data_IF_385366951436
#
_entry.id   IF_385366951436
#
_cell.length_a   1.000
_cell.length_b   1.000
_cell.length_c   1.000
_cell.angle_alpha   90.00
_cell.angle_beta   90.00
_cell.angle_gamma   90.00
#
_symmetry.space_group_name_H-M   'P 1'
#
loop_
_entity.id
_entity.type
_entity.pdbx_description
1 polymer ?
#
# COMPACT_ATOMS: atom_id res chain seq x y z
N UNK A 1 -18.38 -41.00 -73.04
CA UNK A 1 -16.93 -40.94 -72.21
C UNK A 1 -17.38 -39.17 -72.03
N UNK A 2 -17.32 -39.14 -70.50
CA UNK A 2 -17.54 -37.69 -70.31
C UNK A 2 -16.13 -37.04 -70.13
N UNK A 3 -16.28 -35.97 -71.07
CA UNK A 3 -15.46 -34.92 -71.20
C UNK A 3 -15.05 -33.79 -70.04
N UNK A 4 -13.60 -34.30 -69.54
CA UNK A 4 -13.55 -33.82 -68.38
C UNK A 4 -12.41 -32.44 -68.56
N UNK A 5 -13.65 -31.46 -68.13
CA UNK A 5 -13.45 -29.92 -68.92
C UNK A 5 -12.00 -29.21 -68.11
N UNK A 6 -11.55 -29.50 -66.71
CA UNK A 6 -10.83 -28.87 -65.55
C UNK A 6 -9.52 -29.94 -65.35
N UNK A 7 -8.31 -29.36 -64.86
CA UNK A 7 -7.64 -30.39 -64.45
C UNK A 7 -6.75 -28.96 -63.35
N UNK A 8 -6.31 -30.00 -62.36
CA UNK A 8 -5.76 -29.52 -61.10
C UNK A 8 -4.10 -30.08 -61.06
N UNK A 9 -3.46 -29.43 -61.22
CA UNK A 9 -1.89 -30.23 -61.26
C UNK A 9 -1.56 -29.63 -59.86
N UNK A 10 -0.82 -30.63 -58.69
CA UNK A 10 -0.20 -30.73 -57.90
C UNK A 10 0.93 -30.86 -57.87
N UNK A 11 2.41 -30.05 -58.06
CA UNK A 11 3.42 -30.20 -58.27
C UNK A 11 4.43 -30.29 -56.27
N UNK A 12 4.84 -31.59 -56.09
CA UNK A 12 5.47 -31.75 -54.72
C UNK A 12 7.05 -31.14 -55.42
N UNK A 13 7.15 -30.23 -55.08
CA UNK A 13 8.73 -29.24 -55.13
C UNK A 13 9.74 -30.01 -54.09
N UNK A 14 9.40 -31.29 -53.74
CA UNK A 14 10.24 -31.65 -52.34
C UNK A 14 10.44 -33.06 -52.78
N UNK A 15 9.95 -33.76 -53.92
CA UNK A 15 9.92 -34.93 -54.22
C UNK A 15 9.39 -35.49 -55.51
N UNK A 16 9.60 -34.69 -56.20
CA UNK A 16 8.98 -34.52 -57.70
C UNK A 16 7.62 -35.62 -58.34
N UNK A 17 6.79 -36.19 -56.86
CA UNK A 17 5.40 -36.53 -57.33
C UNK A 17 4.31 -35.82 -57.67
N UNK A 18 3.92 -35.70 -58.90
CA UNK A 18 2.66 -34.76 -59.14
C UNK A 18 1.43 -35.40 -59.07
N UNK A 19 0.25 -34.90 -58.43
CA UNK A 19 -1.06 -35.36 -58.56
C UNK A 19 -1.98 -34.72 -59.33
N UNK A 20 -2.77 -34.95 -59.83
CA UNK A 20 -3.73 -34.42 -61.04
C UNK A 20 -5.48 -34.67 -60.44
N UNK A 21 -5.90 -33.69 -60.12
CA UNK A 21 -7.24 -33.97 -60.26
C UNK A 21 -8.36 -33.41 -61.61
N UNK A 22 -9.29 -34.11 -61.99
CA UNK A 22 -9.96 -34.07 -62.80
C UNK A 22 -10.90 -33.69 -62.26
N UNK A 23 -12.20 -32.92 -63.02
CA UNK A 23 -13.23 -32.56 -63.18
C UNK A 23 -14.17 -32.22 -64.43
N UNK A 24 -15.53 -32.50 -64.39
CA UNK A 24 -15.97 -32.14 -65.21
C UNK A 24 -16.49 -30.29 -65.00
N UNK A 25 -16.82 -29.86 -65.54
CA UNK A 25 -17.15 -28.32 -66.27
C UNK A 25 -18.09 -28.36 -65.00
N UNK A 26 -19.35 -29.22 -64.85
CA UNK A 26 -20.55 -29.10 -63.84
C UNK A 26 -20.46 -29.49 -62.34
N UNK A 27 -18.85 -29.86 -61.89
CA UNK A 27 -18.57 -30.36 -60.69
C UNK A 27 -17.69 -29.50 -59.97
N UNK A 28 -17.00 -28.65 -61.17
CA UNK A 28 -16.53 -27.35 -60.54
C UNK A 28 -17.09 -26.37 -59.99
N UNK A 29 -18.20 -26.20 -60.65
CA UNK A 29 -18.79 -25.25 -60.67
C UNK A 29 -19.71 -25.47 -59.19
N UNK A 30 -20.51 -26.87 -58.96
CA UNK A 30 -20.44 -27.15 -57.91
C UNK A 30 -19.55 -27.07 -56.56
N UNK A 31 -18.83 -27.35 -56.83
CA UNK A 31 -17.45 -26.85 -55.55
C UNK A 31 -17.02 -25.25 -55.48
N UNK A 32 -17.21 -24.62 -56.23
CA UNK A 32 -17.12 -23.28 -56.18
C UNK A 32 -18.44 -22.61 -55.55
N UNK A 33 -19.67 -23.33 -55.74
CA UNK A 33 -20.90 -23.12 -54.99
C UNK A 33 -20.95 -23.18 -53.59
N UNK A 34 -20.53 -24.54 -53.11
CA UNK A 34 -20.13 -25.47 -52.34
C UNK A 34 -19.06 -24.54 -51.08
N UNK A 35 -18.19 -24.17 -51.84
CA UNK A 35 -17.20 -23.01 -50.88
C UNK A 35 -17.83 -21.69 -50.45
N UNK A 36 -18.48 -21.27 -51.40
CA UNK A 36 -19.19 -19.98 -51.22
C UNK A 36 -20.26 -20.68 -50.05
N UNK A 37 -21.09 -20.99 -50.00
CA UNK A 37 -21.89 -21.10 -49.01
C UNK A 37 -21.45 -21.94 -47.43
N UNK A 38 -20.14 -22.39 -47.54
CA UNK A 38 -19.27 -22.30 -46.47
C UNK A 38 -18.97 -21.33 -45.88
N UNK A 39 -18.47 -20.42 -46.91
CA UNK A 39 -18.01 -19.34 -46.41
C UNK A 39 -19.20 -18.32 -46.06
N UNK A 40 -20.43 -18.09 -46.28
CA UNK A 40 -21.55 -17.47 -46.05
C UNK A 40 -21.87 -17.78 -44.81
N UNK A 41 -21.84 -19.01 -44.47
CA UNK A 41 -22.40 -19.49 -43.37
C UNK A 41 -21.23 -19.24 -42.28
N UNK A 42 -20.27 -19.36 -42.26
CA UNK A 42 -18.85 -18.87 -41.49
C UNK A 42 -19.28 -17.68 -41.01
N UNK A 43 -19.19 -16.73 -42.04
CA UNK A 43 -19.75 -14.91 -41.84
C UNK A 43 -20.79 -15.36 -41.50
N UNK A 44 -21.77 -15.69 -40.98
CA UNK A 44 -23.50 -14.72 -40.55
C UNK A 44 -22.92 -15.60 -38.87
N UNK A 45 -22.47 -17.01 -38.83
CA UNK A 45 -21.68 -16.99 -37.41
C UNK A 45 -20.88 -16.73 -36.73
N UNK A 46 -20.08 -15.78 -37.45
CA UNK A 46 -19.58 -14.67 -36.64
C UNK A 46 -20.30 -13.41 -36.48
N UNK A 47 -21.16 -13.03 -37.21
CA UNK A 47 -21.90 -11.90 -36.67
C UNK A 47 -23.04 -12.48 -35.83
N UNK A 48 -23.21 -13.27 -35.83
CA UNK A 48 -24.28 -13.73 -34.63
C UNK A 48 -23.73 -13.83 -33.11
N UNK A 49 -22.19 -14.16 -33.81
CA UNK A 49 -21.37 -14.79 -31.83
C UNK A 49 -21.14 -13.31 -31.64
N UNK A 50 -20.51 -12.22 -31.96
CA UNK A 50 -20.14 -10.70 -31.35
C UNK A 50 -21.33 -10.35 -30.47
N UNK A 51 -22.39 -10.14 -30.67
CA UNK A 51 -22.94 -10.02 -29.87
C UNK A 51 -23.16 -10.76 -28.47
N UNK A 52 -23.19 -12.13 -28.42
CA UNK A 52 -23.36 -12.97 -27.76
C UNK A 52 -22.59 -13.07 -26.55
N UNK A 53 -20.85 -12.51 -27.21
CA UNK A 53 -19.39 -12.11 -26.86
C UNK A 53 -19.44 -10.77 -25.76
N UNK A 54 -20.36 -9.90 -26.52
CA UNK A 54 -19.91 -8.62 -25.68
C UNK A 54 -21.07 -8.69 -24.68
N UNK A 55 -22.35 -9.47 -24.56
CA UNK A 55 -23.00 -9.70 -23.53
C UNK A 55 -22.22 -10.31 -22.31
N UNK A 56 -21.45 -11.40 -22.66
CA UNK A 56 -20.74 -12.13 -21.34
C UNK A 56 -19.61 -11.68 -21.35
N UNK A 57 -19.06 -10.51 -21.92
CA UNK A 57 -18.01 -9.55 -21.42
C UNK A 57 -18.41 -8.44 -20.30
N UNK A 58 -19.67 -7.87 -20.63
CA UNK A 58 -20.49 -7.34 -19.76
C UNK A 58 -20.83 -7.79 -18.56
N UNK A 59 -21.10 -8.80 -18.28
CA UNK A 59 -21.73 -9.67 -17.43
C UNK A 59 -20.29 -9.78 -16.31
N UNK A 60 -19.51 -10.34 -16.94
CA UNK A 60 -18.02 -10.75 -16.27
C UNK A 60 -17.76 -9.00 -15.76
N UNK A 61 -17.55 -7.79 -16.31
CA UNK A 61 -17.53 -6.24 -15.62
C UNK A 61 -18.34 -6.11 -14.65
N UNK A 62 -19.58 -6.73 -14.76
CA UNK A 62 -20.87 -6.44 -13.61
C UNK A 62 -19.84 -7.40 -12.60
N UNK A 63 -20.17 -8.59 -12.62
CA UNK A 63 -19.48 -9.50 -11.24
C UNK A 63 -18.04 -8.75 -10.92
N UNK A 64 -17.54 -8.47 -11.43
CA UNK A 64 -16.29 -7.54 -10.84
C UNK A 64 -16.51 -6.67 -10.01
N UNK A 65 -17.55 -5.62 -10.15
CA UNK A 65 -17.84 -4.62 -9.68
C UNK A 65 -18.68 -5.14 -8.27
N UNK A 66 -19.12 -6.19 -8.50
CA UNK A 66 -20.09 -6.96 -7.53
C UNK A 66 -19.48 -6.79 -6.30
N UNK A 67 -18.52 -7.92 -6.78
CA UNK A 67 -17.02 -8.26 -5.73
C UNK A 67 -16.30 -7.46 -5.44
N UNK A 68 -15.99 -6.34 -6.27
CA UNK A 68 -15.20 -5.49 -5.43
C UNK A 68 -16.03 -4.22 -4.60
N UNK A 69 -17.34 -4.56 -4.70
CA UNK A 69 -18.44 -3.50 -3.73
C UNK A 69 -18.46 -4.55 -2.29
N UNK A 70 -18.09 -5.86 -2.78
CA UNK A 70 -18.43 -6.65 -1.40
C UNK A 70 -17.42 -6.85 -0.81
N UNK A 71 -16.33 -6.55 -1.06
CA UNK A 71 -15.37 -6.27 -0.03
C UNK A 71 -15.19 -5.12 0.24
N UNK A 72 -15.26 -4.01 -0.19
CA UNK A 72 -15.53 -2.69 0.81
C UNK A 72 -16.44 -2.76 1.38
N UNK A 73 -17.77 -3.46 1.39
CA UNK A 73 -19.12 -3.52 2.44
C UNK A 73 -18.72 -4.25 3.61
N UNK A 74 -17.47 -5.31 3.39
CA UNK A 74 -16.77 -6.34 4.31
C UNK A 74 -15.58 -5.57 5.20
N UNK A 75 -15.06 -4.83 4.34
CA UNK A 75 -14.31 -3.66 5.19
C UNK A 75 -14.67 -2.26 6.15
N UNK A 76 -15.45 -2.24 5.64
CA UNK A 76 -16.69 -0.71 6.15
C UNK A 76 -17.40 -1.63 7.58
N UNK A 77 -17.74 -3.00 7.26
CA UNK A 77 -18.26 -3.70 8.41
C UNK A 77 -17.64 -4.12 9.39
N UNK A 78 -16.31 -4.61 9.36
CA UNK A 78 -15.39 -4.88 9.69
C UNK A 78 -15.23 -3.21 11.15
N UNK A 79 -14.57 -2.14 10.22
CA UNK A 79 -14.39 -0.72 10.88
C UNK A 79 -15.58 -0.59 11.56
N UNK A 80 -17.07 -0.64 11.57
CA UNK A 80 -18.23 -0.49 12.34
C UNK A 80 -17.78 -1.34 13.52
N UNK A 81 -18.15 -2.70 13.30
CA UNK A 81 -17.49 -3.35 14.77
C UNK A 81 -16.45 -3.18 15.84
N UNK A 82 -15.48 -2.21 14.98
CA UNK A 82 -14.29 -1.53 15.66
C UNK A 82 -14.63 -0.51 16.41
N UNK A 83 -15.36 0.51 15.75
CA UNK A 83 -16.20 1.76 16.11
C UNK A 83 -16.70 1.52 17.48
N UNK A 84 -17.71 0.13 17.34
CA UNK A 84 -18.61 -0.40 18.63
C UNK A 84 -17.88 -0.75 19.46
N UNK A 85 -16.61 -1.53 19.06
CA UNK A 85 -15.74 -1.83 20.22
C UNK A 85 -15.23 -0.89 21.06
N UNK A 86 -14.65 0.13 20.56
CA UNK A 86 -14.50 1.72 20.74
C UNK A 86 -15.27 2.32 21.07
N UNK A 87 -16.78 2.54 21.01
CA UNK A 87 -17.37 2.81 22.02
C UNK A 87 -17.53 2.35 22.92
N UNK A 88 -17.68 0.99 23.15
CA UNK A 88 -18.25 0.36 24.26
C UNK A 88 -17.12 0.29 25.68
N UNK A 89 -15.26 0.06 24.62
CA UNK A 89 -14.46 0.77 25.44
C UNK A 89 -14.00 2.35 26.23
N UNK A 90 -15.14 3.13 25.80
CA UNK A 90 -15.08 4.65 26.09
C UNK A 90 -15.85 4.63 27.12
N UNK A 91 -17.29 3.97 26.95
CA UNK A 91 -18.81 3.95 27.72
C UNK A 91 -17.38 3.56 29.02
N UNK A 92 -16.74 2.70 29.56
CA UNK A 92 -16.35 2.10 30.19
C UNK A 92 -15.22 2.33 31.18
N UNK A 93 -14.11 3.46 30.61
CA UNK A 93 -13.60 4.09 30.98
C UNK A 93 -13.69 5.49 31.46
N UNK A 94 -14.96 5.91 31.09
CA UNK A 94 -15.48 7.09 31.32
C UNK A 94 -16.29 6.93 32.60
N UNK A 95 -16.72 6.23 32.61
CA UNK A 95 -17.77 5.91 33.62
C UNK A 95 -18.81 6.14 33.68
N UNK A 96 -19.68 6.25 32.33
CA UNK A 96 -20.93 6.83 31.74
C UNK A 96 -21.99 5.56 32.22
N UNK A 97 -23.04 6.19 32.94
CA UNK A 97 -24.11 4.98 32.60
C UNK A 97 -24.70 5.03 31.53
N UNK A 98 -25.69 3.88 31.34
CA UNK A 98 -26.15 3.48 29.95
C UNK A 98 -27.35 4.83 29.93
N UNK A 99 -26.95 5.31 29.05
CA UNK A 99 -27.95 6.20 28.58
C UNK A 99 -27.67 7.78 28.90
N UNK A 100 -26.57 8.46 29.03
CA UNK A 100 -25.81 9.82 29.00
C UNK A 100 -25.70 9.97 27.68
N UNK A 101 -25.80 11.00 27.36
CA UNK A 101 -25.64 11.80 26.21
C UNK A 101 -23.86 12.15 25.93
N UNK A 102 -23.09 11.61 25.45
CA UNK A 102 -21.89 11.25 25.15
C UNK A 102 -21.57 12.55 24.20
N UNK A 103 -20.85 13.87 24.71
CA UNK A 103 -20.59 14.41 23.79
C UNK A 103 -19.40 14.69 22.32
N UNK A 104 -20.02 14.07 21.17
CA UNK A 104 -19.22 13.60 20.37
C UNK A 104 -17.84 14.56 20.05
N UNK A 105 -17.67 15.75 20.28
CA UNK A 105 -16.67 16.82 20.32
C UNK A 105 -15.58 16.04 21.36
N UNK A 106 -16.38 15.51 22.90
CA UNK A 106 -15.27 15.23 23.44
C UNK A 106 -14.73 13.70 23.42
N UNK A 107 -15.94 12.57 22.70
CA UNK A 107 -15.12 11.66 22.44
C UNK A 107 -13.78 11.53 20.99
N UNK A 108 -14.15 12.50 20.06
CA UNK A 108 -13.45 13.01 18.93
C UNK A 108 -11.92 13.51 19.32
N UNK A 109 -12.31 13.81 20.76
CA UNK A 109 -10.82 15.13 20.80
C UNK A 109 -10.07 14.08 21.38
N UNK A 110 -10.40 13.02 22.18
CA UNK A 110 -9.66 11.84 23.03
C UNK A 110 -9.38 10.59 22.05
N UNK A 111 -10.08 10.33 20.64
CA UNK A 111 -9.49 9.52 19.53
C UNK A 111 -8.70 9.77 18.95
N UNK A 112 -8.84 11.34 18.46
CA UNK A 112 -7.73 12.11 17.51
C UNK A 112 -6.40 12.27 18.23
N UNK A 113 -6.48 12.40 19.62
CA UNK A 113 -5.24 12.81 20.40
C UNK A 113 -4.37 11.37 20.43
N UNK A 114 -4.76 10.29 20.66
CA UNK A 114 -4.29 8.97 20.69
C UNK A 114 -3.48 8.72 19.33
N UNK A 115 -4.01 9.00 18.06
CA UNK A 115 -3.32 8.49 17.08
C UNK A 115 -2.24 9.32 16.36
N UNK A 116 -1.17 8.54 15.82
CA UNK A 116 -0.01 9.38 15.74
C UNK A 116 -0.45 10.70 14.44
N UNK A 117 -0.25 12.32 14.86
CA UNK A 117 -0.42 13.05 14.45
C UNK A 117 0.93 14.49 14.14
N UNK A 118 1.35 14.59 14.97
CA UNK A 118 2.84 15.16 15.30
C UNK A 118 3.87 14.72 15.28
N UNK A 119 5.01 15.25 14.20
CA UNK A 119 6.67 14.94 13.93
C UNK A 119 7.07 14.49 15.14
N UNK A 120 7.83 13.73 15.12
CA UNK A 120 8.59 13.75 16.93
C UNK A 120 9.60 14.42 16.78
N UNK A 121 10.38 14.94 15.21
CA UNK A 121 11.31 15.74 15.29
C UNK A 121 11.61 16.59 13.82
N UNK A 122 12.42 17.95 13.52
CA UNK A 122 12.42 18.34 12.62
C UNK A 122 13.46 18.16 12.34
N UNK A 123 13.63 17.42 11.03
CA UNK A 123 15.45 16.67 10.40
C UNK A 123 14.84 16.21 8.76
N UNK A 124 16.18 15.15 8.01
CA UNK A 124 15.64 14.57 7.36
C UNK A 124 15.93 13.65 7.57
N UNK A 125 15.13 12.30 6.73
CA UNK A 125 15.43 10.80 6.42
C UNK A 125 16.67 10.63 5.68
N UNK A 126 17.21 10.24 7.01
CA UNK A 126 18.98 9.25 6.63
C UNK A 126 18.87 7.66 5.95
N UNK A 127 17.79 7.23 6.79
CA UNK A 127 17.67 5.90 6.09
C UNK A 127 15.54 5.31 6.85
N UNK A 128 15.19 4.54 5.30
CA UNK A 128 13.90 4.57 5.66
C UNK A 128 13.54 3.20 6.09
N UNK A 129 11.93 2.93 6.93
CA UNK A 129 11.25 1.70 7.03
C UNK A 129 11.88 1.25 6.09
N UNK A 130 12.38 -0.43 6.46
CA UNK A 130 12.44 -1.75 5.65
C UNK A 130 12.24 -3.44 6.73
N UNK A 131 11.10 -3.87 6.40
CA UNK A 131 11.25 -5.04 7.31
C UNK A 131 12.41 -5.79 6.81
N UNK A 132 12.95 -5.91 5.07
CA UNK A 132 13.83 -6.99 5.10
C UNK A 132 14.85 -6.52 5.94
N UNK A 133 15.41 -5.90 5.60
CA UNK A 133 16.89 -5.65 6.59
C UNK A 133 16.70 -5.43 7.91
N UNK A 134 15.40 -5.43 8.23
CA UNK A 134 15.09 -5.78 9.76
C UNK A 134 14.81 -4.04 10.32
N UNK A 135 15.38 -3.10 9.45
CA UNK A 135 14.94 -1.41 9.82
C UNK A 135 13.51 -1.21 10.14
N UNK A 136 12.97 -1.22 11.88
CA UNK A 136 11.77 -1.43 11.91
C UNK A 136 11.20 0.26 12.43
N UNK A 137 12.11 1.60 11.62
CA UNK A 137 11.59 2.99 11.81
C UNK A 137 12.15 3.87 10.63
N UNK A 138 12.34 4.70 10.78
CA UNK A 138 13.61 5.60 10.13
C UNK A 138 13.93 5.97 10.93
N UNK A 139 15.01 6.47 10.47
CA UNK A 139 16.25 7.49 10.98
C UNK A 139 16.38 8.83 10.73
N UNK A 140 15.98 10.28 11.62
CA UNK A 140 16.06 11.67 11.58
C UNK A 140 17.02 11.97 11.82
N UNK A 141 17.96 12.61 11.24
CA UNK A 141 18.96 13.09 10.99
C UNK A 141 18.74 14.55 11.63
N UNK A 142 18.93 15.17 12.58
CA UNK A 142 19.28 16.51 12.83
C UNK A 142 20.91 16.68 14.50
N UNK A 143 21.06 18.26 13.98
CA UNK A 143 21.80 18.68 15.17
C UNK A 143 21.54 17.99 16.25
N UNK A 144 22.52 17.06 16.91
CA UNK A 144 22.39 17.00 18.75
C UNK A 144 22.05 17.87 19.59
N UNK A 145 20.82 17.72 20.47
CA UNK A 145 20.36 18.21 21.54
C UNK A 145 19.35 18.85 20.75
N UNK A 146 18.68 18.71 19.71
CA UNK A 146 17.26 18.79 19.24
C UNK A 146 16.17 18.38 19.82
N UNK A 147 15.06 19.22 20.17
CA UNK A 147 14.01 18.68 20.63
C UNK A 147 12.86 17.33 20.16
N UNK A 148 12.84 16.17 20.63
CA UNK A 148 11.79 15.17 20.50
C UNK A 148 10.54 15.17 21.16
N UNK A 149 9.71 15.12 20.28
CA UNK A 149 8.49 15.43 21.13
C UNK A 149 7.63 14.09 20.69
N UNK A 150 6.63 14.12 21.17
CA UNK A 150 5.58 12.89 21.75
C UNK A 150 4.38 12.76 20.43
N UNK A 151 4.47 12.06 19.62
CA UNK A 151 3.65 11.67 18.83
C UNK A 151 1.99 12.09 18.69
N UNK A 152 1.52 11.55 20.02
CA UNK A 152 0.47 11.51 20.46
C UNK A 152 0.37 11.70 21.85
N UNK A 153 -0.75 11.93 22.38
CA UNK A 153 -1.34 11.33 23.87
C UNK A 153 -1.02 9.85 24.29
N UNK A 154 -0.20 9.58 25.44
CA UNK A 154 -0.54 8.42 26.33
C UNK A 154 0.53 7.98 27.22
N UNK A 155 1.26 6.94 27.50
CA UNK A 155 1.64 6.28 28.84
C UNK A 155 3.08 6.08 29.08
N UNK A 156 3.86 7.03 28.99
CA UNK A 156 5.48 6.04 28.69
C UNK A 156 5.28 4.41 29.57
N UNK A 157 6.02 3.65 28.85
CA UNK A 157 5.86 2.62 29.22
C UNK A 157 7.32 1.78 29.30
N UNK A 158 8.45 2.68 28.84
CA UNK A 158 9.60 2.67 28.85
C UNK A 158 10.64 4.23 29.03
N UNK A 159 11.55 4.20 29.38
CA UNK A 159 12.04 5.27 29.68
C UNK A 159 13.64 5.07 30.47
N UNK A 160 14.84 4.71 29.62
CA UNK A 160 15.68 3.85 30.27
C UNK A 160 16.65 4.30 29.37
N UNK A 161 18.13 3.24 29.43
CA UNK A 161 19.05 3.55 28.99
C UNK A 161 19.75 1.58 28.44
N UNK A 162 19.48 1.18 27.11
CA UNK A 162 19.87 -0.05 26.90
C UNK A 162 21.74 -0.08 25.86
N UNK A 163 22.51 -0.81 26.19
CA UNK A 163 23.55 -0.88 25.68
C UNK A 163 23.63 -0.55 23.78
N UNK A 164 22.53 -1.32 23.39
CA UNK A 164 22.31 -1.09 21.79
C UNK A 164 21.63 0.38 21.18
N UNK A 165 20.75 0.39 21.91
CA UNK A 165 19.75 1.36 21.48
C UNK A 165 20.30 3.06 22.50
N UNK A 166 21.05 2.58 23.37
CA UNK A 166 21.09 4.10 23.85
C UNK A 166 20.11 4.39 25.15
N UNK A 167 20.21 5.60 25.21
CA UNK A 167 18.78 6.11 25.79
C UNK A 167 17.55 5.71 24.71
N UNK A 168 16.16 5.55 25.85
CA UNK A 168 15.28 5.36 25.04
C UNK A 168 13.70 5.86 25.40
N UNK A 169 12.96 6.07 24.95
CA UNK A 169 11.41 6.00 25.66
C UNK A 169 10.47 5.02 24.76
N UNK A 170 9.64 4.48 24.88
CA UNK A 170 8.51 4.36 24.39
C UNK A 170 7.40 4.43 24.71
N UNK A 171 6.16 5.20 24.33
CA UNK A 171 5.10 5.24 24.92
C UNK A 171 3.77 4.81 23.90
N UNK A 172 2.81 4.09 24.86
CA UNK A 172 1.75 3.23 24.96
C UNK A 172 0.61 4.36 24.43
N UNK A 173 0.13 4.74 23.45
CA UNK A 173 -1.33 5.57 22.67
C UNK A 173 -2.23 5.15 23.02
N UNK A 174 -2.62 4.00 24.05
CA UNK A 174 -3.81 3.04 24.52
C UNK A 174 -4.77 2.87 23.39
N UNK A 175 -4.42 2.76 22.46
CA UNK A 175 -4.90 2.55 20.93
C UNK A 175 -4.77 1.27 20.40
N UNK A 176 -3.40 0.60 20.58
CA UNK A 176 -2.75 -0.24 19.87
C UNK A 176 -1.80 -0.16 18.76
N UNK A 177 -1.35 1.47 19.66
CA UNK A 177 -0.52 2.06 18.72
C UNK A 177 1.03 2.35 19.78
N UNK A 178 1.96 1.91 19.82
CA UNK A 178 3.50 2.39 20.08
C UNK A 178 4.15 3.38 19.32
N UNK A 179 4.97 4.40 20.43
CA UNK A 179 5.93 4.90 19.50
C UNK A 179 7.06 4.56 20.46
N UNK A 180 8.18 4.36 19.54
CA UNK A 180 9.50 4.17 20.37
C UNK A 180 10.69 4.95 19.71
N UNK A 181 11.80 5.68 20.31
CA UNK A 181 12.27 6.92 20.20
C UNK A 181 13.63 6.82 21.10
N UNK A 182 14.74 6.33 20.24
CA UNK A 182 15.77 5.99 20.28
C UNK A 182 16.96 6.48 20.44
N UNK A 183 18.53 6.37 20.83
CA UNK A 183 19.30 7.31 20.51
C UNK A 183 19.61 8.19 21.03
N UNK A 184 18.70 8.65 22.19
CA UNK A 184 18.56 10.09 22.77
C UNK A 184 19.51 10.46 23.61
N UNK A 185 20.27 11.99 23.75
CA UNK A 185 20.84 12.24 24.35
C UNK A 185 20.70 11.86 26.15
N UNK A 186 19.19 12.74 26.21
CA UNK A 186 18.46 12.42 27.85
C UNK A 186 17.46 12.58 27.46
N UNK A 187 16.74 11.71 28.36
CA UNK A 187 15.30 11.26 28.20
C UNK A 187 14.74 12.13 29.40
N UNK A 188 13.56 13.09 29.40
CA UNK A 188 12.89 13.92 30.13
C UNK A 188 11.42 14.02 30.75
N UNK A 189 11.11 12.47 30.19
CA UNK A 189 9.96 11.79 31.15
C UNK A 189 10.22 10.44 31.21
N UNK A 190 9.36 9.88 32.38
CA UNK A 190 9.73 8.65 33.05
C UNK A 190 8.40 7.77 32.81
N UNK A 191 8.66 6.49 32.71
CA UNK A 191 7.78 5.31 33.25
C UNK A 191 6.83 5.48 33.99
N UNK A 192 5.83 4.95 33.32
CA UNK A 192 4.36 5.42 34.11
C UNK A 192 3.76 7.14 34.24
N UNK A 193 4.64 7.75 33.20
CA UNK A 193 4.05 8.99 33.30
C UNK A 193 2.50 9.42 32.03
N UNK A 194 2.17 9.82 32.30
CA UNK A 194 0.99 10.08 31.22
C UNK A 194 1.63 11.46 30.82
N UNK A 195 1.19 11.78 29.39
CA UNK A 195 2.05 13.05 28.29
C UNK A 195 0.65 13.00 27.46
N UNK A 196 0.50 14.23 26.97
CA UNK A 196 0.07 14.97 26.06
C UNK A 196 0.74 14.80 24.87
N UNK A 197 0.08 14.51 23.35
CA UNK A 197 1.01 14.87 22.05
C UNK A 197 1.56 16.08 22.13
N UNK A 198 2.68 16.31 21.61
CA UNK A 198 3.56 17.10 21.58
C UNK A 198 4.31 17.76 22.47
N UNK A 199 3.95 16.72 23.62
CA UNK A 199 4.76 17.25 25.04
C UNK A 199 6.91 16.84 24.57
N UNK A 200 7.70 17.94 25.24
CA UNK A 200 9.09 17.58 25.00
C UNK A 200 9.69 16.52 25.41
N UNK A 201 10.03 14.94 24.88
CA UNK A 201 10.24 14.17 25.88
C UNK A 201 11.64 13.36 25.99
N UNK A 202 12.35 14.26 24.98
CA UNK A 202 13.91 13.76 24.92
C UNK A 202 14.84 15.22 23.97
N UNK A 203 15.75 14.76 23.72
CA UNK A 203 16.54 16.15 22.76
C UNK A 203 17.41 14.36 22.20
N UNK A 204 17.54 14.45 20.77
CA UNK A 204 18.16 13.80 20.02
C UNK A 204 19.37 13.57 20.23
N UNK A 205 20.64 12.44 20.19
CA UNK A 205 21.45 12.14 20.45
C UNK A 205 22.14 10.97 19.40
N UNK A 206 23.05 10.47 19.96
CA UNK A 206 24.01 9.73 19.52
C UNK A 206 24.35 8.47 20.55
N UNK A 207 23.67 8.05 21.30
CA UNK A 207 23.56 7.01 21.99
C UNK A 207 23.40 5.65 22.04
N UNK A 208 24.19 4.79 22.60
CA UNK A 208 23.84 3.34 22.49
C UNK A 208 25.06 2.66 21.04
N UNK A 209 25.32 1.62 21.12
CA UNK A 209 26.19 0.87 19.92
C UNK A 209 25.84 0.74 18.49
N UNK A 210 24.32 0.83 17.88
CA UNK A 210 23.98 1.06 17.00
C UNK A 210 24.19 2.07 16.44
N UNK A 211 23.94 3.80 16.85
CA UNK A 211 24.12 4.71 16.60
C UNK A 211 25.52 5.09 15.96
N UNK A 212 25.69 5.52 14.72
CA UNK A 212 26.78 5.78 14.29
C UNK A 212 26.81 7.10 13.52
N UNK A 213 25.78 8.42 14.63
CA UNK A 213 25.89 9.49 14.22
C UNK A 213 24.57 10.27 15.12
N UNK A 214 24.70 11.52 15.14
CA UNK A 214 23.35 12.21 15.43
C UNK A 214 22.11 12.17 14.90
N UNK A 215 21.37 11.50 15.66
CA UNK A 215 19.97 11.17 14.43
C UNK A 215 19.16 10.71 15.46
N UNK A 216 17.65 10.40 15.46
CA UNK A 216 16.51 9.51 16.16
C UNK A 216 16.36 8.62 15.50
N UNK A 217 16.61 6.85 15.96
CA UNK A 217 16.09 6.53 15.61
C UNK A 217 14.48 6.23 15.97
N UNK A 218 13.73 6.37 15.19
CA UNK A 218 12.07 5.91 15.35
C UNK A 218 11.46 5.23 14.87
N UNK A 219 10.32 4.44 15.66
CA UNK A 219 9.47 3.26 15.37
C UNK A 219 7.85 3.49 15.28
N UNK A 220 6.71 3.67 14.86
CA UNK A 220 5.86 2.76 15.19
C UNK A 220 5.42 1.70 15.15
N UNK A 221 5.03 1.35 16.59
CA UNK A 221 3.95 -0.17 15.78
C UNK A 221 2.35 -0.22 16.08
N UNK A 222 1.90 -0.69 15.93
CA UNK A 222 0.20 -0.84 15.44
C UNK A 222 -0.04 -2.76 16.23
N UNK A 223 -0.45 -3.20 17.05
CA UNK A 223 -1.25 -4.50 17.08
C UNK A 223 -0.05 -5.18 17.15
N UNK A 224 1.29 -4.59 17.70
CA UNK A 224 2.67 -5.64 17.92
C UNK A 224 3.45 -5.73 16.46
N UNK A 225 2.95 -4.73 15.56
CA UNK A 225 3.69 -5.30 14.17
C UNK A 225 4.16 -3.16 14.20
N UNK A 226 5.56 -4.07 13.18
CA UNK A 226 6.21 -2.42 12.97
C UNK A 226 5.45 -1.41 11.90
N UNK A 227 5.49 -0.71 11.24
CA UNK A 227 4.56 0.23 10.09
C UNK A 227 5.18 1.02 10.33
N UNK A 228 5.29 1.58 8.38
CA UNK A 228 6.29 2.85 7.78
C UNK A 228 5.78 4.18 8.65
N UNK A 229 6.55 4.78 9.56
CA UNK A 229 6.16 5.91 9.96
C UNK A 229 5.92 6.95 9.07
N UNK A 230 6.35 7.01 7.74
CA UNK A 230 6.18 7.83 6.61
C UNK A 230 4.72 7.92 6.18
N UNK A 231 4.16 7.03 6.99
CA UNK A 231 2.91 7.32 6.72
C UNK A 231 1.76 8.10 7.11
N UNK A 232 2.19 8.11 8.43
CA UNK A 232 1.89 9.50 9.31
C UNK A 232 2.53 10.78 8.68
N UNK A 233 3.68 10.82 8.45
CA UNK A 233 4.53 11.87 8.53
C UNK A 233 5.08 12.04 6.69
N UNK A 234 4.65 12.63 6.30
CA UNK A 234 4.64 12.35 4.64
C UNK A 234 5.79 13.44 4.21
N UNK A 235 5.50 14.59 5.03
CA UNK A 235 6.29 15.83 4.63
C UNK A 235 7.62 15.95 5.14
N UNK A 236 8.38 14.99 5.54
CA UNK A 236 9.70 15.03 5.64
C UNK A 236 10.60 14.93 4.33
N UNK A 237 11.71 15.56 4.45
CA UNK A 237 12.38 15.97 3.28
C UNK A 237 13.34 14.54 3.36
N UNK A 238 13.91 14.00 2.36
CA UNK A 238 14.69 12.82 2.07
C UNK A 238 16.19 13.68 2.12
N UNK A 239 17.33 12.81 2.46
CA UNK A 239 18.79 13.29 2.71
C UNK A 239 18.81 13.82 0.85
N UNK A 240 18.85 12.79 -0.46
CA UNK A 240 18.76 12.63 -1.47
C UNK A 240 18.24 14.29 -2.32
N UNK A 241 17.07 14.43 -1.90
CA UNK A 241 16.79 15.86 -2.66
C UNK A 241 16.69 16.67 -1.42
N UNK A 242 18.05 17.01 -0.55
CA UNK A 242 18.54 17.76 -0.08
C UNK A 242 20.05 17.84 -0.66
N UNK A 243 20.52 16.55 -1.36
CA UNK A 243 21.57 16.69 -2.25
C UNK A 243 21.58 17.48 -3.19
N UNK A 244 20.33 17.08 -3.69
CA UNK A 244 20.36 17.38 -5.27
C UNK A 244 19.98 18.72 -5.29
N UNK A 245 19.55 19.53 -4.90
CA UNK A 245 19.07 21.23 -4.40
C UNK A 245 20.67 21.48 -4.08
N UNK A 246 21.18 21.50 -3.20
CA UNK A 246 22.48 22.12 -3.05
C UNK A 246 23.68 21.97 -4.40
N UNK A 247 23.46 20.52 -5.37
CA UNK A 247 24.20 20.29 -5.94
C UNK A 247 24.16 21.48 -7.40
N UNK A 248 22.20 21.65 -7.04
CA UNK A 248 22.05 22.58 -8.15
C UNK A 248 21.82 24.08 -8.21
N UNK A 249 22.15 24.25 -6.71
CA UNK A 249 22.69 25.79 -6.25
C UNK A 249 24.20 25.96 -6.86
N UNK A 250 24.85 24.76 -6.71
CA UNK A 250 26.75 25.29 -6.87
C UNK A 250 26.73 25.40 -8.57
N UNK A 251 25.99 24.87 -9.44
CA UNK A 251 25.93 24.57 -10.52
C UNK A 251 25.13 26.09 -10.78
N UNK A 252 24.64 26.56 -10.66
CA UNK A 252 23.69 28.25 -11.14
C UNK A 252 25.12 29.34 -10.54
N UNK A 253 25.54 28.78 -9.25
CA UNK A 253 26.54 30.06 -9.23
C UNK A 253 27.85 29.99 -9.75
N UNK A 254 28.43 28.93 -10.65
CA UNK A 254 29.65 29.19 -11.60
C UNK A 254 29.04 29.44 -13.15
#
# INVERSE_FOLDING_TARGET
MKHKDYKILFISVLNNKTWQLEFTKSSFFVGIIAIGTICLISLLLIIFSVPIINEYLEINTVDRKINAQKEIISDLSESIDEIGLMKSYIEDIIGLEEGEDIDPAKVRFMVTNNIPNIKPNEGVISDEFDIDSKHFGIDIVNEEGTSVFSIANGVVVYSDYSSDYGNGIIIDHENGYYSHYYHNKENFVKRNERIDGGTLIAQLGNTGQQSTGPHLHFEIWKDGKPINPLSFFQDYSKKSDKLEIENNEQSINK
#
